data_IF_108009907863
#
_entry.id   IF_108009907863
#
_cell.length_a   1.000
_cell.length_b   1.000
_cell.length_c   1.000
_cell.angle_alpha   90.00
_cell.angle_beta   90.00
_cell.angle_gamma   90.00
#
_symmetry.space_group_name_H-M   'P 1'
#
loop_
_entity.id
_entity.type
_entity.pdbx_description
1 polymer ?
#
# COMPACT_ATOMS: atom_id res chain seq x y z
N UNK A 1 19.66 5.90 15.94
CA UNK A 1 19.52 6.02 14.03
C UNK A 1 18.69 4.35 14.09
N UNK A 2 17.96 4.61 14.10
CA UNK A 2 17.22 3.01 13.68
C UNK A 2 18.04 2.60 11.81
N UNK A 3 17.98 1.76 11.33
CA UNK A 3 18.89 1.52 10.18
C UNK A 3 17.83 1.21 9.61
N UNK A 4 17.03 2.26 8.13
CA UNK A 4 15.98 1.75 7.58
C UNK A 4 16.41 0.52 6.64
N UNK A 5 15.40 -0.54 7.29
CA UNK A 5 15.72 -1.71 6.35
C UNK A 5 15.55 -1.55 4.72
N UNK A 6 16.38 -2.76 4.20
CA UNK A 6 16.80 -2.87 2.83
C UNK A 6 15.21 -2.67 2.12
N UNK A 7 14.46 -3.32 2.61
CA UNK A 7 12.43 -3.41 2.34
C UNK A 7 12.58 -1.74 2.36
N UNK A 8 12.51 -1.25 3.35
CA UNK A 8 11.85 0.29 3.48
C UNK A 8 12.57 1.27 2.75
N UNK A 9 14.13 0.85 2.22
CA UNK A 9 15.10 2.02 1.15
C UNK A 9 14.11 1.73 -0.12
N UNK A 10 13.89 0.64 -0.38
CA UNK A 10 13.47 -0.12 -1.71
C UNK A 10 12.34 0.68 -2.27
N UNK A 11 11.25 0.31 -0.70
CA UNK A 11 9.88 1.00 -0.44
C UNK A 11 10.04 2.69 -0.57
N UNK A 12 11.00 3.36 -0.49
CA UNK A 12 10.93 4.98 -0.15
C UNK A 12 11.29 5.46 -1.45
N UNK A 13 12.46 5.09 -2.17
CA UNK A 13 12.36 5.11 -3.50
C UNK A 13 11.78 4.84 -4.29
N UNK A 14 10.85 3.74 -4.08
CA UNK A 14 9.44 3.42 -5.33
C UNK A 14 8.69 4.41 -4.98
N UNK A 15 8.08 4.69 -4.10
CA UNK A 15 7.05 5.78 -3.82
C UNK A 15 7.10 7.40 -4.26
N UNK A 16 9.20 7.74 -4.19
CA UNK A 16 9.22 8.88 -5.21
C UNK A 16 9.00 8.92 -6.58
N UNK A 17 9.39 7.52 -7.34
CA UNK A 17 9.41 7.55 -8.53
C UNK A 17 8.13 7.11 -9.13
N UNK A 18 7.59 6.83 -8.05
CA UNK A 18 5.67 6.76 -8.46
C UNK A 18 5.14 8.37 -8.02
N UNK A 19 5.79 9.41 -7.89
CA UNK A 19 5.41 10.71 -7.22
C UNK A 19 4.14 10.72 -5.78
N UNK A 20 4.54 9.61 -5.31
CA UNK A 20 4.18 9.30 -3.86
C UNK A 20 4.51 10.43 -2.46
N UNK A 21 4.53 11.37 -2.04
CA UNK A 21 5.25 12.06 -1.35
C UNK A 21 4.38 12.05 0.11
N UNK A 22 5.37 11.89 1.16
CA UNK A 22 4.67 11.66 2.84
C UNK A 22 5.43 13.18 3.04
N UNK A 23 4.62 13.38 4.04
CA UNK A 23 4.59 15.21 5.41
C UNK A 23 6.30 14.14 6.08
N UNK A 24 6.98 15.27 6.01
CA UNK A 24 8.36 15.23 7.22
C UNK A 24 7.68 14.87 8.48
N UNK A 25 6.66 14.84 9.02
CA UNK A 25 5.68 14.74 9.82
C UNK A 25 6.01 13.20 10.15
N UNK A 26 5.57 12.31 9.76
CA UNK A 26 5.77 11.02 9.39
C UNK A 26 6.94 10.10 9.24
N UNK A 27 7.33 9.01 10.10
CA UNK A 27 8.58 8.21 10.37
C UNK A 27 7.85 6.99 10.23
N UNK A 28 8.65 6.25 8.85
CA UNK A 28 8.60 4.51 9.00
C UNK A 28 9.16 4.11 9.73
N UNK A 29 8.76 2.71 10.19
CA UNK A 29 9.70 1.83 10.52
C UNK A 29 9.51 0.46 10.67
N UNK A 30 10.38 -0.27 10.43
CA UNK A 30 10.46 -1.53 10.13
C UNK A 30 11.32 -2.20 11.05
N UNK A 31 10.01 -3.26 11.38
CA UNK A 31 10.35 -4.17 12.95
C UNK A 31 10.75 -5.62 12.43
N UNK A 32 11.21 -5.76 11.46
CA UNK A 32 11.38 -7.03 10.46
C UNK A 32 10.39 -7.95 10.55
N UNK A 33 8.76 -7.36 10.81
CA UNK A 33 7.44 -8.67 10.78
C UNK A 33 6.72 -7.74 9.87
N UNK A 34 6.53 -6.00 10.18
CA UNK A 34 5.69 -5.24 9.70
C UNK A 34 5.96 -4.10 9.58
N UNK A 35 6.42 -3.18 8.41
CA UNK A 35 5.76 -1.79 8.28
C UNK A 35 5.30 -0.91 8.77
N UNK A 36 5.76 -0.16 9.96
CA UNK A 36 4.78 0.84 10.68
C UNK A 36 4.67 2.34 10.14
N UNK A 37 4.09 3.29 10.35
CA UNK A 37 4.06 4.66 10.31
C UNK A 37 3.94 5.04 11.76
N UNK A 38 4.16 6.69 12.57
CA UNK A 38 4.60 7.23 13.07
C UNK A 38 4.63 8.34 12.88
N UNK A 39 3.61 9.22 13.69
CA UNK A 39 3.55 10.70 13.79
C UNK A 39 4.71 11.09 15.00
N UNK A 40 5.55 12.14 14.22
CA UNK A 40 6.58 12.59 14.95
C UNK A 40 6.10 13.91 15.70
N UNK A 41 4.70 14.05 15.48
CA UNK A 41 4.56 15.71 15.68
C UNK A 41 3.01 15.17 16.04
N UNK A 42 2.71 16.49 16.68
CA UNK A 42 1.09 16.27 16.68
C UNK A 42 0.34 16.49 15.39
N UNK A 43 -0.40 15.62 14.68
CA UNK A 43 -1.23 15.56 13.48
C UNK A 43 -2.64 16.37 14.24
N UNK A 44 -2.81 17.51 13.60
CA UNK A 44 -4.37 18.27 13.39
C UNK A 44 -4.88 17.84 12.39
N UNK A 45 -6.48 17.66 12.42
CA UNK A 45 -7.65 17.47 11.56
C UNK A 45 -7.42 18.51 10.57
N UNK A 46 -7.19 17.65 9.43
CA UNK A 46 -6.88 18.48 8.00
C UNK A 46 -5.89 18.50 7.57
N UNK A 47 -4.65 18.17 8.26
CA UNK A 47 -3.69 18.26 7.89
C UNK A 47 -2.81 16.91 6.67
N UNK A 48 -2.37 17.78 5.81
CA UNK A 48 -1.96 16.70 4.73
C UNK A 48 -0.72 15.93 4.88
N UNK A 49 -1.27 14.67 5.72
CA UNK A 49 0.17 13.14 5.64
C UNK A 49 0.84 12.89 4.75
N UNK A 50 0.18 12.49 3.46
CA UNK A 50 0.55 12.20 1.73
C UNK A 50 -0.17 12.72 1.09
N UNK A 51 0.59 12.51 -0.54
CA UNK A 51 -0.58 12.51 -1.75
C UNK A 51 0.21 11.40 -2.60
N UNK A 52 -0.84 10.94 -2.71
CA UNK A 52 -0.94 9.49 -3.01
C UNK A 52 -1.52 9.64 -4.60
N UNK A 53 -0.83 9.44 -5.94
CA UNK A 53 -1.80 9.76 -7.02
C UNK A 53 -2.74 8.60 -7.27
N UNK A 54 -4.21 8.53 -8.00
CA UNK A 54 -4.81 7.68 -8.36
C UNK A 54 -3.90 6.52 -9.36
N UNK A 55 -3.60 6.93 -10.22
CA UNK A 55 -2.52 5.83 -10.69
C UNK A 55 -1.18 5.01 -9.97
N UNK A 56 -1.02 5.00 -9.28
CA UNK A 56 -0.18 4.61 -8.13
C UNK A 56 -0.95 3.63 -7.33
N UNK A 57 -2.18 3.58 -7.17
CA UNK A 57 -2.80 2.60 -6.70
C UNK A 57 -3.04 1.22 -7.23
N UNK A 58 -3.05 0.40 -6.86
CA UNK A 58 -3.15 -0.82 -7.22
C UNK A 58 -4.79 -1.22 -7.72
N UNK A 59 -5.46 -1.42 -8.77
CA UNK A 59 -6.49 -1.61 -9.17
C UNK A 59 -6.62 -2.63 -10.21
N UNK A 60 -7.84 -3.06 -11.01
CA UNK A 60 -8.13 -3.56 -11.65
C UNK A 60 -8.24 -2.48 -12.93
N UNK A 61 -8.15 -1.40 -13.18
CA UNK A 61 -7.89 -0.27 -14.11
C UNK A 61 -6.52 -0.15 -14.19
N UNK A 62 -5.34 -0.39 -13.01
CA UNK A 62 -4.14 -0.21 -13.41
C UNK A 62 -3.64 -1.16 -12.96
N UNK A 63 -3.78 -1.98 -13.06
CA UNK A 63 -2.86 -3.75 -12.94
C UNK A 63 -2.49 -4.19 -14.57
N UNK A 64 -1.94 -4.52 -14.39
CA UNK A 64 -1.19 -5.53 -16.02
C UNK A 64 -2.35 -6.21 -16.21
N UNK A 65 -3.06 -6.60 -15.54
CA UNK A 65 -3.92 -8.22 -15.62
C UNK A 65 -5.40 -7.50 -16.42
N UNK A 66 -5.58 -5.99 -16.33
CA UNK A 66 -7.16 -5.13 -16.56
C UNK A 66 -7.69 -5.86 -17.92
N UNK A 67 -7.35 -6.01 -18.96
CA UNK A 67 -7.77 -6.70 -19.87
C UNK A 67 -8.41 -8.43 -19.70
N UNK A 68 -7.74 -9.15 -18.60
CA UNK A 68 -7.88 -10.58 -18.26
C UNK A 68 -9.01 -10.30 -17.58
N UNK A 69 -9.33 -9.40 -16.39
CA UNK A 69 -10.02 -9.31 -15.52
C UNK A 69 -11.46 -8.61 -16.58
N UNK A 70 -11.51 -7.89 -17.28
CA UNK A 70 -12.47 -7.14 -17.79
C UNK A 70 -13.27 -8.36 -18.67
N UNK A 71 -12.22 -8.88 -19.63
CA UNK A 71 -13.39 -9.86 -20.35
C UNK A 71 -13.67 -11.46 -19.80
N UNK A 72 -12.95 -11.49 -18.66
CA UNK A 72 -13.63 -12.81 -17.68
C UNK A 72 -15.20 -12.16 -16.65
N UNK A 73 -15.44 -10.67 -16.89
CA UNK A 73 -16.43 -10.13 -16.48
C UNK A 73 -16.51 -9.89 -14.68
N UNK A 74 -14.93 -10.11 -14.34
CA UNK A 74 -14.83 -10.08 -13.06
C UNK A 74 -14.56 -8.58 -12.25
N UNK A 75 -15.95 -8.49 -11.81
CA UNK A 75 -15.80 -7.10 -10.88
C UNK A 75 -15.84 -6.66 -9.17
N UNK A 76 -15.56 -6.03 -8.95
CA UNK A 76 -15.50 -5.56 -7.48
C UNK A 76 -14.38 -6.31 -6.51
N UNK A 77 -14.67 -6.91 -5.34
CA UNK A 77 -13.26 -7.60 -4.89
C UNK A 77 -12.55 -9.08 -5.62
N UNK A 78 -13.53 -8.95 -6.46
CA UNK A 78 -12.97 -10.38 -7.06
C UNK A 78 -11.58 -9.92 -7.64
N UNK A 79 -12.36 -9.20 -8.53
CA UNK A 79 -11.16 -8.15 -9.89
C UNK A 79 -9.93 -8.01 -9.17
N UNK A 80 -9.81 -7.21 -7.95
CA UNK A 80 -8.87 -7.11 -7.89
C UNK A 80 -8.17 -7.92 -6.82
N UNK A 81 -8.81 -8.87 -6.21
CA UNK A 81 -7.74 -9.92 -5.72
C UNK A 81 -7.37 -10.60 -7.02
N UNK A 82 -7.67 -11.04 -8.15
CA UNK A 82 -6.82 -11.72 -9.56
C UNK A 82 -6.17 -10.28 -9.92
N UNK A 83 -6.24 -8.66 -9.46
CA UNK A 83 -5.19 -7.94 -10.02
C UNK A 83 -3.74 -8.65 -9.03
N UNK A 84 -4.11 -8.24 -8.12
CA UNK A 84 -3.33 -8.76 -6.58
C UNK A 84 -2.31 -9.71 -6.81
N UNK A 85 -2.85 -10.73 -6.96
CA UNK A 85 -2.15 -12.36 -7.43
C UNK A 85 -2.03 -12.18 -8.75
N UNK A 86 -2.16 -11.47 -9.92
CA UNK A 86 -1.13 -11.53 -11.15
C UNK A 86 0.03 -10.20 -10.78
N UNK A 87 -0.11 -9.56 -10.18
CA UNK A 87 0.60 -8.28 -9.93
C UNK A 87 2.16 -9.40 -9.08
N UNK A 88 1.69 -9.99 -8.15
CA UNK A 88 2.74 -11.03 -7.12
C UNK A 88 3.20 -12.23 -7.73
N UNK A 89 2.48 -12.58 -9.11
CA UNK A 89 3.05 -13.69 -10.15
C UNK A 89 4.10 -13.59 -10.79
N UNK A 90 4.43 -11.81 -10.75
CA UNK A 90 5.00 -11.26 -11.66
C UNK A 90 6.59 -10.67 -10.70
N UNK A 91 6.39 -10.85 -9.71
CA UNK A 91 7.89 -10.86 -8.66
C UNK A 91 8.54 -9.46 -9.01
N UNK A 92 9.22 -9.26 -9.08
CA UNK A 92 10.10 -8.00 -9.46
C UNK A 92 9.80 -7.48 -10.88
N UNK A 93 9.28 -8.09 -12.05
CA UNK A 93 8.88 -7.38 -13.02
C UNK A 93 7.25 -6.72 -12.35
N UNK A 94 7.01 -6.92 -11.45
CA UNK A 94 5.82 -5.67 -11.33
C UNK A 94 6.13 -4.18 -10.29
N UNK A 95 5.27 -3.39 -11.22
CA UNK A 95 5.82 -2.07 -11.28
C UNK A 95 5.46 -1.71 -9.16
N UNK A 96 4.14 -2.75 -8.97
CA UNK A 96 4.09 -2.51 -7.51
C UNK A 96 5.10 -3.74 -6.42
N UNK A 97 5.94 -4.27 -6.81
CA UNK A 97 6.87 -5.20 -6.04
C UNK A 97 7.59 -4.76 -5.08
N UNK A 98 8.05 -3.63 -5.12
CA UNK A 98 8.46 -2.71 -3.79
C UNK A 98 7.08 -2.82 -3.01
N UNK A 99 6.09 -2.33 -3.45
CA UNK A 99 4.65 -2.30 -2.42
C UNK A 99 4.51 -3.59 -1.49
N UNK A 100 4.11 -4.93 -2.77
CA UNK A 100 3.95 -5.89 -2.21
C UNK A 100 5.07 -6.92 -1.42
N UNK A 101 6.37 -6.78 -1.61
CA UNK A 101 7.22 -6.93 -0.60
C UNK A 101 6.98 -6.53 0.87
N UNK A 102 6.90 -5.20 0.86
CA UNK A 102 6.07 -4.98 2.65
C UNK A 102 5.25 -6.18 3.15
N UNK A 103 4.12 -6.54 2.58
CA UNK A 103 3.66 -7.20 3.41
C UNK A 103 3.87 -8.47 4.03
N UNK A 104 3.84 -8.84 5.01
CA UNK A 104 4.35 -9.55 5.69
C UNK A 104 3.30 -11.29 4.76
N UNK A 105 4.07 -12.02 4.16
CA UNK A 105 3.58 -13.52 3.81
C UNK A 105 2.28 -14.15 4.91
N UNK A 106 2.54 -13.81 5.96
CA UNK A 106 2.07 -14.49 7.10
C UNK A 106 0.82 -14.09 8.10
N UNK A 107 -0.38 -14.57 7.89
CA UNK A 107 -1.33 -14.62 9.10
C UNK A 107 -0.26 -14.62 10.54
N UNK A 108 0.26 -13.63 10.76
CA UNK A 108 0.80 -12.93 12.15
C UNK A 108 -0.28 -12.55 12.89
N UNK A 109 -0.34 -12.69 14.35
CA UNK A 109 -1.59 -12.38 15.42
C UNK A 109 -1.56 -11.08 15.61
N UNK A 110 -2.58 -11.03 14.91
CA UNK A 110 -2.77 -9.16 15.29
C UNK A 110 -2.53 -8.51 16.87
N UNK A 111 -1.37 -8.32 16.91
CA UNK A 111 -1.00 -7.16 18.32
C UNK A 111 -1.84 -6.02 17.51
N UNK A 112 -3.36 -6.05 18.29
CA UNK A 112 -3.34 -4.43 18.75
C UNK A 112 -2.80 -3.66 19.61
N UNK A 113 -1.44 -2.99 19.35
CA UNK A 113 -0.81 -1.83 19.77
C UNK A 113 -1.46 -0.26 19.90
N UNK A 114 -2.32 0.10 20.30
CA UNK A 114 -2.75 1.40 20.22
C UNK A 114 -1.45 2.32 20.20
N UNK A 115 -2.47 2.99 18.84
CA UNK A 115 -1.18 4.09 18.69
C UNK A 115 -0.38 3.36 17.37
N UNK A 116 -0.13 2.43 16.78
CA UNK A 116 0.87 2.07 15.62
C UNK A 116 -0.70 1.88 14.49
N UNK A 117 -0.33 2.74 13.33
CA UNK A 117 -1.06 2.24 12.51
C UNK A 117 0.07 1.43 11.76
N UNK A 118 -0.37 0.21 11.41
CA UNK A 118 0.27 -0.99 10.57
C UNK A 118 -0.65 -0.79 9.00
N UNK A 119 1.03 -0.53 8.17
CA UNK A 119 0.30 -0.24 6.77
C UNK A 119 -0.15 -1.31 6.10
N UNK A 120 0.14 -2.25 6.38
CA UNK A 120 -0.36 -3.76 6.31
C UNK A 120 -2.13 -3.86 5.76
N UNK A 121 -2.33 -3.28 7.17
CA UNK A 121 -4.45 -3.32 6.97
C UNK A 121 -5.06 -2.41 6.92
N UNK A 122 -4.42 -1.11 6.92
CA UNK A 122 -4.99 0.18 6.67
C UNK A 122 -4.87 0.60 5.13
N UNK A 123 -3.78 0.31 4.37
CA UNK A 123 -3.74 0.69 2.79
C UNK A 123 -3.87 -0.09 1.71
N UNK A 124 -4.85 -1.48 2.03
CA UNK A 124 -5.12 -2.45 1.23
C UNK A 124 -7.01 -2.05 1.14
N UNK A 125 -6.81 -1.32 2.99
CA UNK A 125 -8.87 -0.87 2.64
C UNK A 125 -8.41 0.54 2.55
N UNK A 126 -7.65 1.44 1.96
CA UNK A 126 -7.79 2.75 1.59
C UNK A 126 -7.61 2.55 0.20
N UNK A 127 -7.13 1.42 -0.69
CA UNK A 127 -7.39 1.04 -2.12
C UNK A 127 -8.53 0.36 -1.92
N UNK A 128 -9.63 -0.08 -1.03
CA UNK A 128 -10.69 -0.48 -1.17
C UNK A 128 -11.91 0.58 -0.51
N UNK A 129 -11.62 1.54 0.09
CA UNK A 129 -12.94 2.07 0.76
C UNK A 129 -12.68 3.34 0.43
N UNK A 130 -11.79 3.84 -0.68
CA UNK A 130 -12.14 5.06 -1.38
C UNK A 130 -12.80 5.28 -2.30
N UNK A 131 -13.32 3.59 -2.68
CA UNK A 131 -14.09 2.92 -3.88
C UNK A 131 -16.00 3.20 -3.61
N UNK A 132 -16.02 3.08 -1.99
CA UNK A 132 -17.66 2.80 -1.64
C UNK A 132 -18.46 4.35 -1.47
N UNK A 133 -17.64 5.63 -1.93
CA UNK A 133 -18.49 6.82 -1.41
C UNK A 133 -18.38 7.49 -3.19
N UNK A 134 -17.92 7.10 -4.14
CA UNK A 134 -18.38 7.86 -5.60
C UNK A 134 -18.34 7.18 -6.50
N UNK A 135 -19.57 5.58 -6.12
CA UNK A 135 -19.98 5.11 -7.24
C UNK A 135 -21.90 5.94 -6.95
N UNK A 136 -22.02 6.89 -7.46
CA UNK A 136 -23.70 7.85 -7.73
C UNK A 136 -22.60 8.86 -8.58
#
# INVERSE_FOLDING_TARGET
MGSSSRRLRAFKRWTRSQGIDFSDALQFTDDGEAISVRALCDLKVGDMVARIPKTTCLTVKTSGARDLIESAGLGGSLGLSVAVLYERSLGQSSPWAPYLHLQPFRNGKAGRRRGVVDISRKWIAVVSAGFAQYLL
#
